data_IF_849421741816
#
_entry.id   IF_849421741816
#
_cell.length_a   1.000
_cell.length_b   1.000
_cell.length_c   1.000
_cell.angle_alpha   90.00
_cell.angle_beta   90.00
_cell.angle_gamma   90.00
#
_symmetry.space_group_name_H-M   'P 1'
#
loop_
_entity.id
_entity.type
_entity.pdbx_description
1 polymer ?
#
# COMPACT_ATOMS: atom_id res chain seq x y z
N UNK A 1 -11.06 16.42 -11.28
CA UNK A 1 -10.34 15.77 -9.66
C UNK A 1 -10.43 14.71 -10.23
N UNK A 2 -9.34 13.53 -10.22
CA UNK A 2 -9.64 12.54 -9.40
C UNK A 2 -9.80 11.86 -8.07
N UNK A 3 -11.02 11.20 -8.08
CA UNK A 3 -12.03 10.73 -7.11
C UNK A 3 -11.30 9.68 -6.24
N UNK A 4 -10.61 8.50 -6.91
CA UNK A 4 -10.14 7.46 -7.06
C UNK A 4 -9.37 6.68 -7.24
N UNK A 5 -8.70 6.15 -6.03
CA UNK A 5 -7.08 5.79 -6.50
C UNK A 5 -6.62 4.16 -6.69
N UNK A 6 -6.38 3.63 -7.32
CA UNK A 6 -6.17 1.76 -7.02
C UNK A 6 -4.44 2.10 -7.67
N UNK A 7 -4.44 0.64 -6.58
CA UNK A 7 -2.89 0.64 -6.57
C UNK A 7 -3.18 -0.77 -6.38
N UNK A 8 -2.14 -1.67 -7.69
CA UNK A 8 -1.64 -3.15 -7.56
C UNK A 8 0.00 -3.28 -7.09
N UNK A 9 -0.10 -3.73 -6.15
CA UNK A 9 1.25 -4.17 -5.96
C UNK A 9 1.76 -5.68 -6.11
N UNK A 10 2.77 -5.89 -7.17
CA UNK A 10 2.95 -7.25 -7.76
C UNK A 10 4.51 -7.05 -7.18
N UNK A 11 4.86 -5.94 -6.91
CA UNK A 11 6.58 -6.39 -6.95
C UNK A 11 6.86 -7.21 -5.37
N UNK A 12 8.09 -8.14 -5.94
CA UNK A 12 8.45 -8.50 -4.69
C UNK A 12 9.70 -7.49 -3.87
N UNK A 13 9.89 -6.75 -4.01
CA UNK A 13 10.69 -5.56 -3.92
C UNK A 13 10.10 -5.12 -2.40
N UNK A 14 10.73 -5.37 -1.41
CA UNK A 14 10.24 -4.77 -0.11
C UNK A 14 10.38 -3.26 -0.45
N UNK A 15 11.31 -2.20 -0.62
CA UNK A 15 11.39 -1.02 -0.78
C UNK A 15 10.59 -0.28 -1.48
N UNK A 16 10.43 -0.67 -2.63
CA UNK A 16 9.04 -0.51 -3.59
C UNK A 16 7.56 -0.44 -2.76
N UNK A 17 7.98 -1.61 -2.41
CA UNK A 17 6.80 -1.89 -0.91
C UNK A 17 6.16 -0.36 -0.48
N UNK A 18 7.37 -0.53 0.39
CA UNK A 18 7.44 0.57 1.34
C UNK A 18 7.13 2.11 1.03
N UNK A 19 8.36 2.49 0.57
CA UNK A 19 8.61 3.88 0.22
C UNK A 19 7.53 4.48 -0.87
N UNK A 20 7.19 3.26 -2.12
CA UNK A 20 6.53 4.06 -2.99
C UNK A 20 4.66 3.49 -3.29
N UNK A 21 4.65 2.15 -2.87
CA UNK A 21 3.62 1.33 -3.39
C UNK A 21 2.59 1.75 -1.88
N UNK A 22 2.79 1.60 -0.55
CA UNK A 22 2.27 2.07 0.03
C UNK A 22 2.05 3.72 0.75
N UNK A 23 3.06 3.99 0.70
CA UNK A 23 3.13 5.52 0.84
C UNK A 23 2.06 6.11 0.70
N UNK A 24 2.17 6.62 -1.04
CA UNK A 24 0.66 7.51 -1.36
C UNK A 24 -0.67 6.93 -1.18
N UNK A 25 -0.77 6.04 -0.87
CA UNK A 25 -2.24 5.41 -0.94
C UNK A 25 -2.82 5.45 0.81
N UNK A 26 -1.30 4.74 1.49
CA UNK A 26 -1.93 5.56 3.16
C UNK A 26 -2.34 6.98 3.19
N UNK A 27 -1.01 7.92 3.23
CA UNK A 27 -0.93 9.65 3.00
C UNK A 27 -2.59 9.84 2.37
N UNK A 28 -2.72 9.49 0.92
CA UNK A 28 -4.32 9.70 0.97
C UNK A 28 -5.34 9.48 1.53
N UNK A 29 -5.63 8.23 2.17
CA UNK A 29 -6.36 7.76 3.13
C UNK A 29 -6.49 8.97 4.44
N UNK A 30 -5.34 9.15 5.17
CA UNK A 30 -5.11 9.68 6.17
C UNK A 30 -5.21 11.11 6.14
N UNK A 31 -5.10 11.77 4.66
CA UNK A 31 -5.35 13.64 4.36
C UNK A 31 -6.51 13.40 3.84
N UNK A 32 -7.83 12.58 3.65
CA UNK A 32 -9.25 12.32 3.37
C UNK A 32 -9.07 13.15 1.89
N UNK A 33 -7.68 13.09 0.65
CA UNK A 33 -7.30 13.63 -0.33
C UNK A 33 -8.25 12.96 -1.26
N UNK A 34 -8.85 11.39 -1.41
CA UNK A 34 -9.64 11.06 -2.57
C UNK A 34 -10.86 10.00 -1.13
N UNK A 35 -11.63 9.85 -2.36
CA UNK A 35 -13.50 9.17 -2.00
C UNK A 35 -13.04 7.64 -1.68
N UNK A 36 -12.30 7.25 -2.33
CA UNK A 36 -11.78 5.54 -2.00
C UNK A 36 -10.49 5.55 -2.76
N UNK A 37 -9.64 4.95 -1.65
CA UNK A 37 -8.44 3.80 -2.14
C UNK A 37 -8.59 2.83 -2.12
N UNK A 38 -7.80 2.08 -3.18
CA UNK A 38 -8.12 0.35 -3.00
C UNK A 38 -6.54 0.25 -3.48
N UNK A 39 -6.17 -0.91 -2.79
CA UNK A 39 -4.84 -1.93 -2.74
C UNK A 39 -4.78 -2.73 -2.98
N UNK A 40 -4.76 -3.59 -3.96
CA UNK A 40 -4.13 -4.99 -4.36
C UNK A 40 -2.95 -5.86 -4.00
N UNK A 41 -2.43 -6.37 -3.18
CA UNK A 41 -1.47 -7.06 -3.72
C UNK A 41 -1.49 -8.57 -3.87
N UNK A 42 -0.68 -8.66 -4.79
CA UNK A 42 -0.91 -9.82 -6.00
C UNK A 42 0.20 -10.28 -6.25
N UNK A 43 0.74 -11.33 -5.99
CA UNK A 43 1.94 -12.13 -6.96
C UNK A 43 2.99 -11.63 -6.24
N UNK A 44 4.64 -11.41 -6.68
CA UNK A 44 5.69 -11.59 -5.22
C UNK A 44 5.10 -11.04 -4.11
N UNK A 45 4.56 -9.65 -4.40
CA UNK A 45 4.43 -9.00 -3.02
C UNK A 45 3.34 -9.48 -2.08
N UNK A 46 3.17 -10.56 -1.91
CA UNK A 46 2.49 -11.19 -1.28
C UNK A 46 2.75 -11.89 -0.35
N UNK A 47 4.13 -11.92 -0.42
CA UNK A 47 5.04 -12.64 0.44
C UNK A 47 5.25 -12.00 1.40
N UNK A 48 6.02 -10.86 0.71
CA UNK A 48 6.98 -9.30 1.23
C UNK A 48 5.59 -8.93 2.48
N UNK A 49 4.19 -8.85 2.19
CA UNK A 49 3.08 -7.83 3.22
C UNK A 49 3.19 -9.68 4.46
N UNK A 50 3.30 -10.37 4.26
CA UNK A 50 2.81 -11.44 4.65
C UNK A 50 3.83 -11.72 5.48
N UNK A 51 5.04 -11.96 5.45
CA UNK A 51 6.20 -12.10 6.18
C UNK A 51 7.24 -10.98 6.51
N UNK A 52 6.91 -9.92 6.58
CA UNK A 52 7.62 -8.67 6.98
C UNK A 52 7.18 -7.91 7.47
N UNK A 53 7.85 -7.75 9.51
CA UNK A 53 6.98 -7.11 10.38
C UNK A 53 6.88 -6.40 10.20
N UNK A 54 8.05 -4.96 9.33
CA UNK A 54 7.76 -3.78 8.52
C UNK A 54 6.75 -3.20 7.90
N UNK A 55 6.48 -4.47 6.84
CA UNK A 55 5.27 -4.38 5.93
C UNK A 55 3.86 -4.44 7.07
N UNK A 56 3.68 -5.03 7.70
CA UNK A 56 2.89 -5.77 8.37
C UNK A 56 2.28 -4.56 9.60
N UNK A 57 3.26 -4.05 10.43
CA UNK A 57 3.08 -2.86 11.42
C UNK A 57 2.44 -1.56 10.49
N UNK A 58 2.96 -1.49 9.42
CA UNK A 58 2.59 -0.26 8.51
C UNK A 58 0.64 -0.42 7.85
N UNK A 59 0.49 -1.47 7.93
CA UNK A 59 -0.98 -2.35 7.08
C UNK A 59 -1.82 -1.85 8.67
N UNK A 60 -1.26 -2.30 10.25
CA UNK A 60 -2.13 -2.39 11.07
C UNK A 60 -1.87 -0.67 11.50
N UNK A 61 -2.10 0.10 11.12
CA UNK A 61 -2.47 1.68 11.92
C UNK A 61 -2.92 1.56 13.43
N UNK A 62 -2.62 1.24 14.52
CA UNK A 62 -2.46 1.30 15.88
C UNK A 62 -1.58 2.42 15.74
#
# INVERSE_FOLDING_TARGET
MATKVFVLLSSGDKEVLLEVGLVYPLHTVKNKRMDKVKVIIFGPSERVAACDLEVVTQQDGR
#
